data_IF_766927375206
#
_entry.id   IF_766927375206
#
_cell.length_a   1.000
_cell.length_b   1.000
_cell.length_c   1.000
_cell.angle_alpha   90.00
_cell.angle_beta   90.00
_cell.angle_gamma   90.00
#
_symmetry.space_group_name_H-M   'P 1'
#
loop_
_entity.id
_entity.type
_entity.pdbx_description
1 polymer ?
#
# COMPACT_ATOMS: atom_id res chain seq x y z
N UNK A 1 11.92 2.85 -17.65
CA UNK A 1 11.03 3.70 -16.24
C UNK A 1 9.30 3.71 -15.93
N UNK A 2 8.85 3.07 -15.49
CA UNK A 2 7.61 3.47 -15.11
C UNK A 2 7.43 4.37 -13.64
N UNK A 3 6.69 5.45 -13.67
CA UNK A 3 6.00 6.05 -12.79
C UNK A 3 4.67 5.86 -12.34
N UNK A 4 4.17 5.83 -11.27
CA UNK A 4 2.83 5.07 -10.39
C UNK A 4 2.45 6.41 -9.01
N UNK A 5 1.62 6.79 -9.01
CA UNK A 5 0.84 7.58 -7.81
C UNK A 5 0.25 6.82 -6.95
N UNK A 6 1.05 6.55 -5.85
CA UNK A 6 -0.04 5.69 -4.74
C UNK A 6 -0.48 6.44 -3.67
N UNK A 7 -1.84 6.44 -3.69
CA UNK A 7 -2.23 7.26 -2.11
C UNK A 7 -3.10 6.42 -1.34
N UNK A 8 -2.38 6.69 0.12
CA UNK A 8 -2.83 6.12 1.21
C UNK A 8 -3.47 6.72 2.19
N UNK A 9 -4.94 6.30 2.71
CA UNK A 9 -5.87 7.05 3.19
C UNK A 9 -6.62 6.73 4.30
N UNK A 10 -6.81 6.60 5.73
CA UNK A 10 -7.30 6.28 6.40
C UNK A 10 -8.91 7.26 6.51
N UNK A 11 -9.28 7.37 5.91
CA UNK A 11 -10.84 7.35 5.76
C UNK A 11 -11.70 7.69 7.16
N UNK A 12 -11.21 7.66 8.18
CA UNK A 12 -12.40 7.18 9.25
C UNK A 12 -13.62 6.56 9.21
N UNK A 13 -13.96 5.35 9.90
CA UNK A 13 -14.83 5.26 9.75
C UNK A 13 -16.02 6.34 10.04
N UNK A 14 -17.50 5.65 9.67
CA UNK A 14 -18.41 6.58 10.04
C UNK A 14 -19.27 6.42 11.50
N UNK A 15 -18.73 7.52 12.24
CA UNK A 15 -18.98 7.33 13.65
C UNK A 15 -20.12 8.92 14.19
N UNK A 16 -21.02 8.63 14.53
CA UNK A 16 -22.07 9.43 14.58
C UNK A 16 -21.54 10.23 15.72
N UNK A 17 -20.73 9.79 16.50
CA UNK A 17 -20.35 10.78 17.43
C UNK A 17 -19.50 12.15 17.35
N UNK A 18 -18.98 11.55 16.25
CA UNK A 18 -17.90 12.82 15.27
C UNK A 18 -18.66 13.77 14.67
N UNK A 19 -20.19 14.24 15.22
CA UNK A 19 -20.73 15.33 14.69
C UNK A 19 -20.62 15.95 13.28
N UNK A 20 -20.35 16.90 13.52
CA UNK A 20 -19.73 18.10 12.27
C UNK A 20 -19.05 17.48 11.31
N UNK A 21 -18.05 16.06 11.68
CA UNK A 21 -17.74 15.24 11.13
C UNK A 21 -17.72 13.85 10.99
N UNK A 22 -18.79 13.91 11.03
CA UNK A 22 -19.59 12.22 10.55
C UNK A 22 -19.26 12.32 9.02
N UNK A 23 -19.37 11.04 8.56
CA UNK A 23 -19.26 10.16 6.98
C UNK A 23 -20.19 12.21 6.10
N UNK A 24 -21.37 12.02 5.80
CA UNK A 24 -21.93 12.94 5.39
C UNK A 24 -21.29 13.98 5.24
N UNK A 25 -20.73 14.93 5.68
CA UNK A 25 -20.15 15.88 5.85
C UNK A 25 -19.00 16.16 5.48
N UNK A 26 -18.13 14.93 5.36
CA UNK A 26 -16.97 15.34 4.80
C UNK A 26 -16.69 13.98 3.65
N UNK A 27 -17.51 13.43 3.14
CA UNK A 27 -17.49 12.38 2.12
C UNK A 27 -16.96 13.16 0.64
N UNK A 28 -17.63 14.31 0.30
CA UNK A 28 -17.42 15.01 -1.06
C UNK A 28 -15.80 15.31 -1.12
N UNK A 29 -15.43 15.72 0.45
CA UNK A 29 -14.19 16.09 0.41
C UNK A 29 -12.74 14.87 0.08
N UNK A 30 -13.37 14.31 0.87
CA UNK A 30 -12.81 12.90 0.70
C UNK A 30 -12.38 12.49 -0.78
N UNK A 31 -13.58 12.07 -1.53
CA UNK A 31 -13.57 12.39 -2.86
C UNK A 31 -13.03 12.90 -4.00
N UNK A 32 -13.17 14.54 -4.03
CA UNK A 32 -13.26 15.10 -4.36
C UNK A 32 -11.55 15.50 -4.17
N UNK A 33 -10.45 15.47 -3.29
CA UNK A 33 -9.00 14.88 -2.75
C UNK A 33 -8.42 13.76 -4.14
N UNK A 34 -9.21 12.62 -3.90
CA UNK A 34 -8.85 11.61 -4.67
C UNK A 34 -8.83 12.17 -6.17
N UNK A 35 -10.36 12.59 -6.74
CA UNK A 35 -10.45 13.07 -8.03
C UNK A 35 -9.32 13.58 -8.26
N UNK A 36 -9.09 14.80 -7.75
CA UNK A 36 -7.73 16.14 -7.84
C UNK A 36 -6.24 16.09 -8.15
N UNK A 37 -5.89 14.75 -6.83
CA UNK A 37 -4.60 14.30 -7.33
C UNK A 37 -4.66 13.33 -8.23
N UNK A 38 -5.88 12.32 -8.64
CA UNK A 38 -5.73 11.42 -9.79
C UNK A 38 -4.75 10.38 -9.65
N UNK A 39 -4.18 9.45 -8.31
CA UNK A 39 -3.38 8.65 -7.82
C UNK A 39 -3.82 7.60 -8.86
N UNK A 40 -3.02 6.65 -9.37
CA UNK A 40 -3.06 5.33 -9.74
C UNK A 40 -3.74 4.57 -9.37
N UNK A 41 -3.33 4.34 -7.94
CA UNK A 41 -3.73 3.46 -6.92
C UNK A 41 -4.36 4.08 -5.92
N UNK A 42 -4.99 3.92 -4.64
CA UNK A 42 -5.81 4.64 -3.57
C UNK A 42 -6.04 3.32 -3.07
N UNK A 43 -5.24 3.27 -1.62
CA UNK A 43 -5.98 2.47 -0.64
C UNK A 43 -6.61 3.17 0.86
N UNK A 44 -7.54 2.81 1.28
CA UNK A 44 -8.34 3.18 2.05
C UNK A 44 -8.20 2.32 3.07
N UNK A 45 -8.31 3.05 4.36
CA UNK A 45 -8.62 2.53 5.95
C UNK A 45 -9.79 2.98 6.08
N UNK A 46 -10.39 2.01 7.26
CA UNK A 46 -11.61 2.26 8.29
C UNK A 46 -13.02 2.37 7.35
N UNK A 47 -13.44 2.22 5.78
CA UNK A 47 -14.07 2.36 5.36
C UNK A 47 -15.23 1.37 5.57
N UNK A 48 -16.35 1.57 6.37
CA UNK A 48 -17.62 0.56 6.69
C UNK A 48 -18.34 0.08 5.18
N UNK A 49 -19.40 -0.48 5.09
CA UNK A 49 -19.97 -0.84 3.80
C UNK A 49 -20.32 0.26 3.21
N UNK A 50 -21.16 1.10 3.35
CA UNK A 50 -21.91 2.05 3.06
C UNK A 50 -21.03 3.27 2.53
N UNK A 51 -19.99 3.28 3.47
CA UNK A 51 -18.44 4.29 3.04
C UNK A 51 -17.51 3.51 1.31
N UNK A 52 -17.51 2.12 1.83
CA UNK A 52 -17.15 1.57 0.38
C UNK A 52 -18.16 1.96 -0.47
N UNK A 53 -19.61 1.78 -0.76
CA UNK A 53 -20.43 1.88 -1.62
C UNK A 53 -19.80 3.46 -2.20
N UNK A 54 -20.30 4.41 -1.33
CA UNK A 54 -20.15 5.48 -1.69
C UNK A 54 -18.93 6.39 -2.11
N UNK A 55 -17.71 5.45 -1.76
CA UNK A 55 -16.61 5.87 -2.33
C UNK A 55 -16.16 5.08 -4.16
N UNK A 56 -16.72 4.18 -3.67
CA UNK A 56 -17.02 3.44 -5.68
C UNK A 56 -18.14 4.04 -6.35
N UNK A 57 -19.15 5.05 -6.13
CA UNK A 57 -20.08 5.76 -6.73
C UNK A 57 -19.14 6.96 -7.33
N UNK A 58 -18.34 8.06 -5.95
CA UNK A 58 -17.87 8.59 -6.11
C UNK A 58 -16.85 8.49 -7.05
N UNK A 59 -16.26 7.32 -7.53
CA UNK A 59 -14.72 7.16 -8.07
C UNK A 59 -15.06 6.28 -9.27
N UNK A 60 -15.77 6.82 -10.34
CA UNK A 60 -15.94 6.02 -11.02
C UNK A 60 -15.04 5.52 -12.25
N UNK A 61 -14.17 6.10 -12.21
CA UNK A 61 -12.68 5.77 -13.06
C UNK A 61 -11.69 4.89 -12.24
N UNK A 62 -11.84 4.06 -11.01
CA UNK A 62 -11.48 3.25 -10.05
C UNK A 62 -12.28 1.91 -10.03
N UNK A 63 -11.39 0.88 -10.06
CA UNK A 63 -11.68 -0.47 -10.09
C UNK A 63 -12.12 -0.73 -8.76
N UNK A 64 -12.40 -1.45 -7.49
CA UNK A 64 -12.07 -1.62 -6.26
C UNK A 64 -12.00 -3.01 -5.82
N UNK A 65 -11.00 -3.21 -5.27
CA UNK A 65 -10.96 -4.98 -4.63
C UNK A 65 -10.83 -4.78 -2.72
N UNK A 66 -11.25 -5.76 -2.80
CA UNK A 66 -11.24 -6.13 -0.99
C UNK A 66 -12.39 -5.97 -0.51
N UNK A 67 -12.91 -6.29 1.26
CA UNK A 67 -14.00 -7.05 1.74
C UNK A 67 -13.43 -6.64 3.19
N UNK A 68 -14.30 -6.31 3.64
CA UNK A 68 -14.63 -5.85 5.20
C UNK A 68 -14.17 -7.05 6.00
N UNK A 69 -13.50 -6.59 7.57
CA UNK A 69 -12.80 -7.84 7.92
C UNK A 69 -13.76 -8.81 9.10
N UNK A 70 -14.89 -8.25 9.19
CA UNK A 70 -15.95 -9.18 9.69
C UNK A 70 -16.44 -10.60 8.88
N UNK A 71 -16.74 -11.31 9.21
CA UNK A 71 -17.73 -12.43 8.40
C UNK A 71 -18.87 -11.54 7.91
N UNK A 72 -18.65 -12.71 6.24
CA UNK A 72 -19.47 -12.08 5.10
C UNK A 72 -19.08 -10.83 4.84
N UNK A 73 -18.17 -9.96 5.16
CA UNK A 73 -17.67 -9.05 4.41
C UNK A 73 -17.89 -7.56 5.04
N UNK A 74 -18.46 -7.86 5.85
CA UNK A 74 -18.90 -6.44 6.75
C UNK A 74 -17.47 -5.74 7.65
N UNK A 75 -18.31 -4.51 8.21
CA UNK A 75 -17.21 -4.25 9.38
C UNK A 75 -16.31 -3.07 8.37
N UNK A 76 -15.21 -2.59 8.88
CA UNK A 76 -14.41 -1.81 8.59
C UNK A 76 -13.44 -2.27 7.21
N UNK A 77 -13.07 -2.01 6.15
CA UNK A 77 -11.97 -2.42 5.06
C UNK A 77 -10.82 -2.01 4.99
N UNK A 78 -10.08 -2.60 3.98
CA UNK A 78 -9.04 -2.13 3.90
C UNK A 78 -9.12 -2.16 2.08
N UNK A 79 -9.72 -1.57 1.45
CA UNK A 79 -9.69 -1.41 -0.30
C UNK A 79 -8.64 -0.61 -0.95
N UNK A 80 -8.49 -1.56 -2.15
CA UNK A 80 -7.45 -1.18 -3.37
C UNK A 80 -8.60 -0.04 -4.35
N UNK A 81 -7.88 0.65 -4.71
CA UNK A 81 -8.70 1.32 -5.87
C UNK A 81 -7.41 1.38 -6.75
N UNK A 82 -7.76 0.49 -8.27
CA UNK A 82 -7.17 1.18 -9.14
C UNK A 82 -7.71 1.58 -10.48
N UNK A 83 -6.82 2.57 -11.04
CA UNK A 83 -7.52 3.38 -12.01
C UNK A 83 -7.22 2.59 -13.15
N UNK A 84 -8.59 2.86 -13.89
CA UNK A 84 -8.67 1.95 -15.25
C UNK A 84 -8.49 2.36 -16.51
N UNK A 85 -8.21 3.57 -16.73
CA UNK A 85 -7.62 4.37 -17.80
C UNK A 85 -5.85 3.85 -17.81
N UNK A 86 -5.43 3.09 -17.04
CA UNK A 86 -3.60 2.50 -17.06
C UNK A 86 -3.41 1.14 -16.53
N UNK A 87 -4.38 1.11 -15.47
CA UNK A 87 -3.92 -0.14 -14.44
C UNK A 87 -5.29 -1.19 -14.99
N UNK A 88 -4.83 -2.31 -15.36
CA UNK A 88 -6.54 -3.71 -14.21
C UNK A 88 -5.43 -4.47 -12.95
N UNK A 89 -6.78 -5.01 -12.52
CA UNK A 89 -6.11 -5.92 -11.84
C UNK A 89 -6.37 -7.16 -12.21
N UNK A 90 -5.41 -8.15 -12.05
CA UNK A 90 -5.24 -9.54 -12.64
C UNK A 90 -5.35 -10.31 -11.17
N UNK A 91 -5.07 -10.32 -10.26
CA UNK A 91 -5.86 -10.79 -8.73
C UNK A 91 -5.63 -10.07 -7.74
N UNK A 92 -6.76 -10.77 -6.75
CA UNK A 92 -6.55 -9.92 -5.67
C UNK A 92 -6.93 -10.75 -4.46
N UNK A 93 -6.68 -10.44 -3.14
CA UNK A 93 -6.79 -11.23 -2.10
C UNK A 93 -7.45 -10.11 -0.88
N UNK A 94 -7.70 -11.02 0.47
CA UNK A 94 -7.67 -10.40 1.59
C UNK A 94 -7.44 -11.60 2.86
N UNK A 95 -6.36 -11.37 3.56
CA UNK A 95 -6.30 -12.19 4.85
C UNK A 95 -6.38 -11.76 5.69
N UNK A 96 -6.54 -12.22 7.18
CA UNK A 96 -6.62 -11.64 8.25
C UNK A 96 -4.86 -11.83 9.11
N UNK A 97 -4.64 -10.77 9.51
CA UNK A 97 -3.80 -10.67 10.66
C UNK A 97 -4.04 -11.59 11.78
N UNK A 98 -3.82 -12.51 11.63
CA UNK A 98 -3.72 -13.25 13.16
C UNK A 98 -3.21 -14.98 12.75
N UNK A 99 -2.96 -15.72 13.75
CA UNK A 99 -2.22 -17.08 13.70
C UNK A 99 -3.37 -18.25 12.66
N UNK A 100 -4.55 -17.56 11.91
CA UNK A 100 -5.57 -18.21 11.10
C UNK A 100 -5.50 -17.06 10.15
N UNK A 101 -4.76 -16.85 9.00
CA UNK A 101 -4.58 -15.39 8.54
C UNK A 101 -6.16 -15.86 6.93
N UNK A 102 -6.00 -17.22 6.82
CA UNK A 102 -7.23 -17.28 5.47
C UNK A 102 -8.44 -17.51 6.07
N UNK A 103 -9.14 -17.21 7.63
CA UNK A 103 -10.71 -17.11 8.17
C UNK A 103 -10.68 -16.15 8.75
N UNK A 104 -11.59 -15.62 9.11
CA UNK A 104 -11.87 -14.52 9.99
C UNK A 104 -11.76 -14.65 11.51
N UNK A 105 -10.90 -13.97 11.90
CA UNK A 105 -9.96 -14.23 13.22
C UNK A 105 -9.29 -13.02 13.62
N UNK A 106 -9.09 -12.99 15.47
CA UNK A 106 -8.35 -11.80 15.80
C UNK A 106 -7.41 -12.77 16.99
N UNK A 107 -6.46 -12.55 17.04
CA UNK A 107 -5.44 -13.12 18.03
C UNK A 107 -4.36 -11.81 19.10
N UNK A 108 -3.78 -12.28 19.44
CA UNK A 108 -2.94 -11.72 20.44
C UNK A 108 -2.86 -9.95 20.91
N UNK A 109 -4.17 -10.13 21.29
CA UNK A 109 -4.95 -9.37 22.09
C UNK A 109 -5.37 -8.22 21.70
N UNK A 110 -5.89 -8.04 20.06
CA UNK A 110 -6.24 -7.56 19.46
C UNK A 110 -7.86 -7.07 19.58
N UNK A 111 -7.77 -5.52 19.60
CA UNK A 111 -9.20 -5.13 19.95
C UNK A 111 -10.25 -5.29 18.77
N UNK A 112 -9.55 -5.62 17.90
CA UNK A 112 -10.98 -6.18 15.99
C UNK A 112 -9.78 -6.90 15.81
N UNK A 113 -10.45 -7.62 14.83
CA UNK A 113 -9.83 -8.65 13.69
C UNK A 113 -9.89 -7.44 12.67
N UNK A 114 -8.03 -7.43 12.01
CA UNK A 114 -7.11 -6.98 11.38
C UNK A 114 -7.32 -7.46 10.26
N UNK A 115 -7.29 -6.69 8.80
CA UNK A 115 -7.08 -7.64 7.41
C UNK A 115 -5.85 -6.81 6.41
N UNK A 116 -5.19 -7.52 5.87
CA UNK A 116 -4.73 -6.84 4.40
C UNK A 116 -5.04 -7.74 3.69
N UNK A 117 -5.95 -6.77 2.95
CA UNK A 117 -6.23 -6.74 1.29
C UNK A 117 -5.01 -6.26 0.10
N UNK A 118 -5.15 -7.25 -0.59
CA UNK A 118 -3.63 -7.04 -1.90
C UNK A 118 -4.06 -6.90 -3.31
N UNK A 119 -3.98 -6.71 -4.17
CA UNK A 119 -4.22 -6.40 -5.62
C UNK A 119 -2.69 -6.93 -6.29
N UNK A 120 -2.46 -7.72 -6.89
CA UNK A 120 -1.64 -7.93 -8.37
C UNK A 120 -2.38 -6.88 -9.44
N UNK A 121 -1.35 -5.76 -9.60
CA UNK A 121 -2.14 -5.07 -10.99
C UNK A 121 -0.99 -4.93 -12.14
N UNK A 122 -1.39 -4.95 -13.12
CA UNK A 122 -0.53 -4.74 -14.43
C UNK A 122 -0.81 -3.54 -15.36
N UNK A 123 0.22 -2.86 -15.82
CA UNK A 123 -0.18 -1.64 -17.10
C UNK A 123 -1.40 -2.38 -18.01
N UNK A 124 -1.76 -1.27 -18.80
CA UNK A 124 -2.73 -1.85 -19.64
C UNK A 124 -1.93 -1.64 -20.98
N UNK A 125 -2.32 -2.32 -22.04
CA UNK A 125 -1.46 -2.08 -23.18
C UNK A 125 -2.38 -1.30 -23.97
N UNK A 126 -1.97 -0.48 -25.05
CA UNK A 126 -2.32 -0.20 -26.04
C UNK A 126 -1.45 -0.59 -26.90
N UNK A 127 -1.96 0.00 -28.59
CA UNK A 127 -1.83 -0.23 -29.90
C UNK A 127 -0.02 0.41 -30.06
N UNK A 128 -0.16 1.40 -29.10
CA UNK A 128 1.32 2.14 -29.42
C UNK A 128 2.22 1.46 -28.03
N UNK A 129 1.86 0.46 -27.27
CA UNK A 129 2.94 -0.32 -26.15
C UNK A 129 2.19 0.10 -24.88
N UNK A 130 3.16 -0.30 -24.09
CA UNK A 130 2.23 -0.32 -22.30
C UNK A 130 2.01 1.27 -22.43
N UNK A 131 0.54 1.48 -22.09
CA UNK A 131 0.54 2.98 -21.36
C UNK A 131 1.40 3.64 -20.12
N UNK A 132 2.28 2.35 -19.01
CA UNK A 132 2.73 2.56 -18.35
C UNK A 132 4.34 1.98 -19.07
N UNK A 133 5.12 2.31 -19.47
CA UNK A 133 6.54 2.18 -19.76
C UNK A 133 7.27 1.52 -19.09
N UNK A 134 7.52 0.10 -18.90
CA UNK A 134 8.69 -0.73 -18.71
C UNK A 134 8.23 -1.09 -17.38
N UNK A 135 6.94 -1.25 -16.89
CA UNK A 135 6.23 -2.13 -15.95
C UNK A 135 5.67 -3.35 -15.66
N UNK A 136 6.55 -4.25 -15.10
CA UNK A 136 5.95 -5.71 -14.81
C UNK A 136 4.82 -5.46 -14.30
N UNK A 137 4.01 -6.33 -13.36
CA UNK A 137 3.17 -6.63 -12.57
C UNK A 137 3.47 -5.96 -11.48
N UNK A 138 2.83 -5.37 -10.30
CA UNK A 138 3.31 -4.70 -9.00
C UNK A 138 1.98 -5.51 -8.43
N UNK A 139 2.85 -5.70 -6.97
CA UNK A 139 1.34 -6.31 -5.68
C UNK A 139 1.57 -5.11 -5.04
N UNK A 140 0.50 -4.61 -4.86
CA UNK A 140 -0.06 -3.66 -3.96
C UNK A 140 -0.91 -4.34 -3.00
N UNK A 141 -0.29 -4.23 -1.38
CA UNK A 141 -0.72 -4.18 0.17
C UNK A 141 -1.42 -3.37 0.65
N UNK A 142 -2.55 -3.49 1.28
CA UNK A 142 -3.51 -2.56 1.99
C UNK A 142 -3.26 -2.94 3.06
N UNK A 143 -2.98 -2.07 4.37
CA UNK A 143 -3.66 -2.35 5.83
C UNK A 143 -4.08 -1.60 6.87
N UNK A 144 -4.59 -1.94 7.70
CA UNK A 144 -4.53 -1.22 9.25
C UNK A 144 -4.71 -1.82 10.18
N UNK A 145 -3.07 -1.66 10.84
CA UNK A 145 -2.99 -2.34 12.28
C UNK A 145 -3.86 -2.20 13.28
N UNK A 146 -3.75 -2.80 14.10
CA UNK A 146 -4.55 -2.52 15.76
C UNK A 146 -4.04 -1.35 16.84
N UNK A 147 -4.98 -0.29 17.13
CA UNK A 147 -4.69 0.67 17.35
C UNK A 147 -4.31 0.93 19.09
N UNK A 148 -4.44 -0.95 19.51
CA UNK A 148 -4.92 -0.84 21.39
C UNK A 148 -3.58 -1.79 21.30
N UNK A 149 -3.01 -2.88 20.73
CA UNK A 149 -2.12 -4.39 21.44
C UNK A 149 -0.92 -4.08 20.14
N UNK A 150 0.02 -3.78 20.85
CA UNK A 150 1.55 -3.40 20.43
C UNK A 150 2.01 -4.77 20.05
N UNK A 151 1.60 -5.74 20.37
CA UNK A 151 1.86 -7.30 20.53
C UNK A 151 1.03 -7.59 19.07
N UNK A 152 0.05 -7.19 18.91
CA UNK A 152 -0.75 -7.43 17.81
C UNK A 152 0.03 -7.04 16.76
N UNK A 153 -0.19 -5.29 16.61
CA UNK A 153 0.96 -4.73 15.35
C UNK A 153 2.23 -5.65 15.33
N UNK A 154 3.38 -5.75 16.58
CA UNK A 154 4.61 -6.61 16.28
C UNK A 154 4.01 -8.10 15.10
N UNK A 155 3.03 -8.53 15.46
CA UNK A 155 3.01 -9.95 15.20
C UNK A 155 2.08 -10.04 13.95
N UNK A 156 1.72 -9.12 13.57
CA UNK A 156 0.74 -8.25 11.95
C UNK A 156 2.34 -8.03 11.04
N UNK A 157 3.37 -7.41 11.50
CA UNK A 157 4.04 -7.32 10.85
C UNK A 157 4.76 -8.28 10.24
N UNK A 158 4.78 -9.45 11.32
CA UNK A 158 5.50 -11.17 11.00
C UNK A 158 4.68 -11.62 9.90
N UNK A 159 3.01 -11.24 10.19
CA UNK A 159 2.43 -12.08 8.99
C UNK A 159 2.78 -11.27 7.48
N UNK A 160 2.34 -10.06 7.68
CA UNK A 160 3.30 -9.46 5.96
C UNK A 160 4.31 -9.82 5.57
N UNK A 161 5.27 -9.70 6.45
CA UNK A 161 7.06 -9.99 6.49
C UNK A 161 7.10 -11.08 5.39
N UNK A 162 6.45 -12.23 5.98
CA UNK A 162 5.96 -13.68 5.54
C UNK A 162 5.51 -14.04 4.35
N UNK A 163 4.01 -13.61 3.95
CA UNK A 163 3.25 -13.52 3.34
C UNK A 163 3.35 -12.73 1.85
N UNK A 164 3.85 -11.39 2.13
CA UNK A 164 4.35 -10.39 0.71
C UNK A 164 5.05 -10.95 -0.28
N UNK A 165 6.44 -11.80 0.19
CA UNK A 165 7.71 -12.53 -0.67
C UNK A 165 6.49 -13.17 -1.44
N UNK A 166 5.50 -14.54 -0.72
CA UNK A 166 5.18 -15.70 -1.35
C UNK A 166 3.77 -15.07 -2.38
N UNK A 167 3.35 -13.64 -1.83
CA UNK A 167 2.22 -13.15 -3.15
C UNK A 167 3.33 -12.69 -3.89
N UNK A 168 4.15 -11.94 -4.00
CA UNK A 168 5.19 -11.55 -4.56
C UNK A 168 5.49 -12.33 -5.72
N UNK A 169 6.45 -13.66 -5.46
CA UNK A 169 6.84 -14.87 -6.43
C UNK A 169 5.70 -15.50 -7.40
N UNK A 170 4.39 -15.23 -6.09
CA UNK A 170 3.18 -15.40 -7.68
C UNK A 170 2.39 -14.94 -8.06
N UNK A 171 2.63 -13.54 -8.24
CA UNK A 171 2.36 -12.65 -9.28
C UNK A 171 3.60 -12.84 -10.70
N UNK A 172 4.50 -13.08 -10.12
CA UNK A 172 5.45 -12.91 -11.13
C UNK A 172 5.34 -14.03 -12.33
N UNK A 173 5.06 -14.98 -11.26
CA UNK A 173 4.62 -16.34 -11.99
C UNK A 173 3.83 -16.43 -13.13
N UNK A 174 2.57 -15.87 -12.84
CA UNK A 174 1.42 -15.97 -13.76
C UNK A 174 1.88 -15.31 -15.27
N UNK A 175 2.43 -14.02 -14.78
CA UNK A 175 2.64 -13.25 -16.53
C UNK A 175 3.55 -14.72 -17.43
N UNK A 176 3.62 -15.60 -17.33
CA UNK A 176 4.66 -16.08 -18.02
C UNK A 176 4.27 -17.58 -18.82
N UNK A 177 3.52 -17.84 -19.37
CA UNK A 177 2.89 -19.47 -20.26
C UNK A 177 3.58 -18.68 -21.87
N UNK A 178 4.81 -18.90 -22.19
CA UNK A 178 5.19 -19.58 -23.13
C UNK A 178 5.24 -20.94 -23.04
N UNK A 179 4.38 -21.15 -24.23
CA UNK A 179 4.17 -23.21 -24.20
C UNK A 179 5.65 -23.49 -24.88
N UNK A 180 7.10 -22.94 -25.23
CA UNK A 180 7.76 -22.73 -26.07
C UNK A 180 8.84 -23.57 -25.31
N UNK A 181 8.62 -24.14 -24.23
CA UNK A 181 9.48 -24.43 -23.27
C UNK A 181 10.94 -23.98 -22.97
N UNK A 182 11.67 -22.70 -22.57
CA UNK A 182 12.69 -22.68 -21.86
C UNK A 182 12.90 -22.22 -20.53
N UNK A 183 12.25 -22.77 -19.93
CA UNK A 183 12.51 -22.34 -18.13
C UNK A 183 13.71 -21.54 -18.06
N UNK A 184 14.12 -20.26 -18.26
CA UNK A 184 15.53 -19.50 -17.53
C UNK A 184 14.38 -18.24 -17.15
N UNK A 185 13.24 -18.82 -15.92
CA UNK A 185 12.68 -17.89 -15.02
C UNK A 185 14.13 -17.79 -14.17
N UNK A 186 14.32 -16.55 -14.22
CA UNK A 186 15.37 -16.04 -13.17
C UNK A 186 14.28 -15.63 -12.02
N UNK A 187 14.89 -15.54 -11.03
CA UNK A 187 13.43 -15.18 -9.16
C UNK A 187 13.24 -13.76 -9.50
N UNK A 188 12.65 -13.76 -10.77
CA UNK A 188 12.31 -11.87 -10.93
C UNK A 188 10.90 -12.08 -10.00
N UNK A 189 11.17 -11.38 -8.54
CA UNK A 189 9.94 -11.10 -7.99
C UNK A 189 8.86 -9.83 -8.46
N UNK A 190 7.93 -9.94 -8.16
CA UNK A 190 6.64 -9.01 -8.32
C UNK A 190 7.62 -7.50 -7.32
N UNK A 191 7.45 -6.23 -7.94
CA UNK A 191 7.68 -5.19 -7.28
C UNK A 191 6.39 -4.83 -6.18
N UNK A 192 6.88 -4.50 -5.12
CA UNK A 192 5.73 -4.25 -3.81
C UNK A 192 5.42 -2.80 -3.18
N UNK A 193 4.11 -2.86 -3.41
CA UNK A 193 3.81 -1.70 -2.27
C UNK A 193 3.18 -1.75 -1.59
N UNK A 194 3.62 -1.76 -0.15
CA UNK A 194 2.49 -1.71 0.95
C UNK A 194 2.38 -0.56 1.77
N UNK A 195 1.05 -0.16 2.05
CA UNK A 195 1.03 0.75 2.30
C UNK A 195 -0.52 0.63 3.60
N UNK A 196 -0.71 1.72 4.31
CA UNK A 196 -1.57 1.53 5.00
C UNK A 196 -1.33 2.37 6.56
N UNK A 197 -2.54 2.76 8.03
CA UNK A 197 -1.99 2.73 8.96
C UNK A 197 -1.52 1.58 9.89
N UNK A 198 -0.45 1.64 9.95
CA UNK A 198 0.39 0.84 10.90
C UNK A 198 0.68 0.98 12.20
N UNK A 199 -0.37 2.07 12.89
CA UNK A 199 -0.05 2.95 14.03
C UNK A 199 0.90 2.54 14.55
N UNK A 200 1.61 2.82 14.22
CA UNK A 200 2.85 2.96 14.56
C UNK A 200 3.88 3.66 14.18
N UNK A 201 4.91 4.23 14.76
CA UNK A 201 5.78 5.42 14.37
C UNK A 201 7.02 4.45 13.60
N UNK A 202 7.65 5.39 12.72
CA UNK A 202 8.99 5.09 12.40
C UNK A 202 9.72 4.67 13.24
N UNK A 203 11.06 3.95 12.55
CA UNK A 203 11.81 2.61 13.42
C UNK A 203 10.99 1.91 14.73
N UNK A 204 9.93 1.89 14.95
CA UNK A 204 8.86 1.38 16.14
C UNK A 204 9.41 -0.58 15.24
N UNK A 205 9.17 -1.38 16.28
CA UNK A 205 9.35 -2.65 16.11
C UNK A 205 8.63 -3.27 15.12
N UNK A 206 7.44 -2.97 14.87
CA UNK A 206 6.83 -3.44 13.40
C UNK A 206 7.09 -2.49 12.16
N UNK A 207 7.74 -1.67 12.11
CA UNK A 207 8.34 -0.75 11.46
C UNK A 207 9.33 -1.43 10.78
N UNK A 208 10.49 -1.39 12.12
CA UNK A 208 11.61 -2.68 11.87
C UNK A 208 11.67 -3.85 10.94
N UNK A 209 10.76 -4.74 11.47
CA UNK A 209 10.44 -5.74 11.10
C UNK A 209 9.81 -5.88 9.78
N UNK A 210 9.13 -4.95 8.95
CA UNK A 210 9.20 -5.00 7.56
C UNK A 210 9.92 -4.40 7.07
N UNK A 211 10.81 -3.66 7.27
CA UNK A 211 11.83 -2.83 7.10
C UNK A 211 13.33 -3.56 6.80
N UNK A 212 13.38 -5.09 7.42
CA UNK A 212 14.48 -6.03 7.22
C UNK A 212 15.48 -5.75 8.56
N UNK A 213 15.12 -4.19 9.09
CA UNK A 213 16.08 -3.48 9.80
C UNK A 213 16.19 -4.94 11.39
N UNK A 214 15.12 -5.59 11.49
CA UNK A 214 15.08 -6.41 12.69
C UNK A 214 15.28 -8.24 12.08
N UNK A 215 16.03 -8.96 12.07
CA UNK A 215 15.35 -10.30 11.76
C UNK A 215 14.17 -10.26 12.35
N UNK A 216 13.38 -11.60 11.15
CA UNK A 216 12.31 -12.17 11.63
C UNK A 216 12.73 -13.59 12.60
N UNK A 217 12.66 -12.98 13.87
CA UNK A 217 12.95 -14.60 15.09
C UNK A 217 12.22 -15.88 14.72
N UNK A 218 13.01 -16.50 14.18
CA UNK A 218 12.80 -18.21 14.00
C UNK A 218 12.06 -18.44 12.62
N UNK A 219 11.85 -17.17 11.62
CA UNK A 219 12.17 -18.24 9.92
C UNK A 219 13.27 -18.07 8.81
N UNK A 220 13.41 -18.99 8.58
CA UNK A 220 14.76 -19.61 7.68
C UNK A 220 13.90 -18.65 6.22
N UNK A 221 12.71 -18.46 6.09
CA UNK A 221 12.19 -17.63 4.99
C UNK A 221 12.20 -16.70 4.53
N UNK A 222 11.69 -16.29 3.04
CA UNK A 222 12.28 -14.90 2.62
C UNK A 222 11.13 -13.77 3.68
N UNK A 223 12.04 -12.86 3.87
CA UNK A 223 11.63 -11.39 4.56
C UNK A 223 11.48 -10.39 3.68
N UNK A 224 10.12 -9.92 4.00
CA UNK A 224 10.09 -8.58 3.34
C UNK A 224 10.76 -7.69 3.49
N UNK A 225 11.65 -7.21 2.72
CA UNK A 225 12.79 -6.27 3.13
C UNK A 225 12.68 -4.85 2.63
N UNK A 226 11.60 -4.26 2.88
CA UNK A 226 10.79 -2.99 2.15
C UNK A 226 11.65 -1.63 3.08
N UNK A 227 11.40 -0.92 2.05
CA UNK A 227 12.40 0.60 2.28
C UNK A 227 10.45 1.62 2.45
N UNK A 228 11.25 2.53 3.39
CA UNK A 228 10.23 3.88 3.70
C UNK A 228 9.98 4.48 2.56
N UNK A 229 9.06 5.03 2.59
CA UNK A 229 9.27 5.97 0.63
C UNK A 229 9.78 6.63 1.47
N UNK A 230 8.89 7.69 3.14
CA UNK A 230 9.21 8.88 3.13
C UNK A 230 10.35 9.32 3.43
N UNK A 231 11.54 8.14 4.09
CA UNK A 231 12.34 8.09 4.24
C UNK A 231 13.73 8.14 3.13
N UNK A 232 13.21 7.94 1.88
CA UNK A 232 14.08 7.82 0.62
C UNK A 232 13.61 8.78 -0.11
N UNK A 233 12.82 9.43 0.13
CA UNK A 233 12.15 10.45 -0.92
C UNK A 233 12.98 11.74 -1.32
N UNK A 234 13.08 11.89 -2.62
CA UNK A 234 14.33 12.94 -2.86
C UNK A 234 13.34 14.52 -2.64
N UNK A 235 12.27 14.59 -2.66
CA UNK A 235 11.13 15.53 -2.39
C UNK A 235 10.37 14.94 -1.49
N UNK A 236 9.84 15.64 0.09
CA UNK A 236 9.13 15.52 0.67
C UNK A 236 8.36 17.02 1.08
N UNK A 237 7.14 16.95 1.43
CA UNK A 237 6.01 17.67 1.15
C UNK A 237 5.05 17.36 2.04
N UNK A 238 4.76 18.87 2.79
CA UNK A 238 3.61 19.00 4.05
C UNK A 238 3.84 18.41 5.50
N UNK A 239 2.76 18.34 6.38
CA UNK A 239 3.21 18.07 7.09
C UNK A 239 4.33 16.93 7.45
N UNK A 240 4.79 16.22 8.61
CA UNK A 240 5.66 15.47 9.39
C UNK A 240 4.90 14.16 10.09
N UNK A 241 3.80 14.73 10.31
CA UNK A 241 2.73 13.78 10.67
C UNK A 241 1.66 13.64 10.51
N UNK A 242 0.69 12.12 10.19
CA UNK A 242 -0.07 12.38 9.78
C UNK A 242 -1.44 12.02 10.53
N UNK A 243 -1.77 12.51 11.23
CA UNK A 243 -2.52 12.47 12.04
C UNK A 243 -3.12 14.14 12.76
N UNK A 244 -4.70 13.97 12.67
CA UNK A 244 -5.49 14.96 13.11
C UNK A 244 -6.11 15.38 14.15
N UNK A 245 -6.98 15.92 14.34
CA UNK A 245 -8.47 16.12 14.84
C UNK A 245 -9.58 16.84 14.52
N UNK A 246 -9.67 16.69 12.97
CA UNK A 246 -10.04 17.42 11.98
C UNK A 246 -9.95 18.77 12.19
N UNK A 247 -9.03 19.88 12.80
CA UNK A 247 -9.48 20.53 12.76
C UNK A 247 -7.36 21.44 13.32
N UNK A 248 -6.64 20.08 13.95
CA UNK A 248 -5.40 20.74 14.35
C UNK A 248 -4.56 19.57 13.86
N UNK A 249 -3.37 19.69 13.76
CA UNK A 249 -2.58 18.19 13.31
C UNK A 249 -1.93 17.69 14.79
N UNK A 250 -1.69 16.78 15.39
CA UNK A 250 -1.35 15.96 16.13
C UNK A 250 0.19 15.62 15.81
N UNK A 251 0.71 16.43 16.61
CA UNK A 251 2.30 16.31 16.29
C UNK A 251 3.06 14.90 16.62
N UNK A 252 4.13 14.78 16.44
CA UNK A 252 4.97 13.43 16.04
C UNK A 252 3.75 11.91 15.78
N UNK A 253 3.19 12.00 14.83
CA UNK A 253 1.93 10.66 14.64
C UNK A 253 2.43 10.60 13.20
N UNK A 254 3.18 10.27 12.86
CA UNK A 254 3.42 9.44 11.47
C UNK A 254 3.03 8.14 11.84
N UNK A 255 2.17 7.87 11.12
CA UNK A 255 1.61 6.95 11.68
C UNK A 255 0.64 5.64 10.33
N UNK A 256 0.54 6.87 8.97
CA UNK A 256 0.26 6.10 8.07
C UNK A 256 1.35 5.91 7.22
N UNK A 257 2.09 4.90 6.29
CA UNK A 257 3.10 4.46 5.72
C UNK A 257 3.05 4.19 4.47
N UNK A 258 3.93 4.40 4.15
CA UNK A 258 3.96 4.02 2.37
C UNK A 258 5.59 3.23 2.14
N UNK A 259 5.63 1.99 2.07
CA UNK A 259 6.63 0.75 2.43
C UNK A 259 6.43 0.47 0.61
N UNK A 260 8.08 0.55 0.17
CA UNK A 260 7.91 0.03 -1.02
C UNK A 260 9.43 -1.39 -1.24
N UNK A 261 9.51 -2.55 -1.95
CA UNK A 261 10.60 -3.16 -2.70
C UNK A 261 11.31 -2.73 -3.42
N UNK A 262 12.95 -2.84 -2.82
CA UNK A 262 14.03 -2.25 -3.76
C UNK A 262 14.04 -2.10 -4.80
N UNK A 263 13.64 -2.51 -5.85
CA UNK A 263 13.19 -1.68 -6.90
C UNK A 263 12.66 -0.73 -7.40
N UNK A 264 11.95 -0.07 -5.99
CA UNK A 264 11.22 1.28 -6.46
C UNK A 264 12.01 2.12 -6.21
N UNK A 265 12.28 3.48 -6.51
CA UNK A 265 12.96 4.57 -6.05
C UNK A 265 11.38 5.47 -5.58
N UNK A 266 11.46 6.21 -5.13
CA UNK A 266 10.72 6.98 -4.23
C UNK A 266 11.56 8.43 -4.91
N UNK A 267 10.08 8.41 -5.67
CA UNK A 267 10.96 9.98 -6.25
C UNK A 267 10.08 11.38 -5.29
N UNK A 268 9.15 11.76 -4.65
CA UNK A 268 8.49 12.60 -4.29
C UNK A 268 7.50 11.69 -2.81
N UNK A 269 7.33 12.67 -2.20
CA UNK A 269 6.35 11.81 -0.69
C UNK A 269 5.63 13.22 -0.33
N UNK A 270 4.16 13.43 -0.41
CA UNK A 270 3.54 14.33 0.45
C UNK A 270 2.49 14.22 1.23
N UNK A 271 2.70 14.43 2.16
CA UNK A 271 1.20 14.42 3.42
C UNK A 271 0.09 15.39 3.41
N UNK A 272 -0.63 15.49 2.53
CA UNK A 272 -1.68 15.87 2.09
C UNK A 272 -2.44 16.46 3.43
N UNK A 273 -2.53 18.25 2.98
CA UNK A 273 -2.96 18.72 4.54
C UNK A 273 -4.00 19.50 4.19
N UNK A 274 -4.73 19.20 2.66
CA UNK A 274 -6.52 20.04 2.43
C UNK A 274 -7.10 19.86 3.23
N UNK A 275 -7.62 21.41 3.39
CA UNK A 275 -9.17 21.46 3.79
C UNK A 275 -10.36 22.24 3.12
N UNK A 276 -10.87 21.65 3.81
CA UNK A 276 -12.25 22.17 3.22
C UNK A 276 -12.92 23.87 3.08
N UNK A 277 -13.70 24.14 3.02
CA UNK A 277 -14.24 25.90 3.39
C UNK A 277 -14.47 26.11 4.56
N UNK A 278 -14.53 25.10 5.25
CA UNK A 278 -14.94 24.94 7.16
C UNK A 278 -13.35 25.60 7.85
N UNK A 279 -12.53 25.35 6.97
CA UNK A 279 -10.98 25.10 8.10
C UNK A 279 -10.60 23.63 8.21
N UNK A 280 -11.61 22.37 7.99
CA UNK A 280 -11.82 21.18 8.92
C UNK A 280 -10.71 20.49 7.97
N UNK A 281 -10.31 19.18 8.36
CA UNK A 281 -9.70 18.28 7.76
C UNK A 281 -10.52 17.11 7.26
N UNK A 282 -10.78 16.89 6.06
CA UNK A 282 -11.68 15.65 5.65
C UNK A 282 -11.90 14.13 6.34
N UNK A 283 -10.43 14.47 6.95
CA UNK A 283 -10.25 12.97 7.65
C UNK A 283 -9.61 13.42 9.39
N UNK A 284 -9.80 12.70 10.00
CA UNK A 284 -8.50 12.62 11.17
C UNK A 284 -7.53 11.97 11.22
N UNK A 285 -7.40 11.46 9.65
CA UNK A 285 -5.88 10.92 9.17
C UNK A 285 -5.50 12.39 8.08
N UNK A 286 -4.58 12.64 7.79
CA UNK A 286 -4.12 13.04 6.44
C UNK A 286 -3.82 11.85 5.12
N UNK A 287 -3.98 11.78 3.79
CA UNK A 287 -3.47 11.15 3.31
C UNK A 287 -2.34 11.29 2.62
N UNK A 288 -1.52 10.43 2.61
CA UNK A 288 -0.07 9.96 2.49
C UNK A 288 0.08 9.97 0.10
N UNK A 289 0.58 10.82 0.10
CA UNK A 289 0.34 10.56 -1.34
C UNK A 289 2.12 10.38 -2.17
N UNK A 290 2.77 9.10 -2.49
CA UNK A 290 3.71 8.55 -2.92
C UNK A 290 3.81 8.99 -4.36
N UNK A 291 5.09 9.47 -5.09
CA UNK A 291 5.34 9.17 -6.84
C UNK A 291 6.50 8.69 -6.37
N UNK A 292 6.61 7.52 -7.48
CA UNK A 292 7.20 5.92 -7.32
C UNK A 292 7.86 6.00 -8.23
N UNK A 293 9.16 5.54 -8.66
CA UNK A 293 9.47 5.58 -10.35
C UNK A 293 10.26 4.06 -9.89
N UNK A 294 9.50 2.88 -10.83
CA UNK A 294 10.16 1.34 -11.12
C UNK A 294 11.44 1.76 -12.82
N UNK A 295 11.72 0.51 -11.79
CA UNK A 295 13.11 0.23 -12.89
C UNK A 295 12.97 -0.84 -13.75
N UNK A 296 13.40 -0.82 -14.94
CA UNK A 296 12.40 -1.58 -15.79
C UNK A 296 13.97 -2.76 -16.03
N UNK A 297 13.45 -4.07 -15.43
CA UNK A 297 14.51 -5.37 -15.63
C UNK A 297 15.65 -5.61 -16.62
N UNK A 298 15.40 -4.91 -17.68
CA UNK A 298 16.49 -4.85 -18.38
C UNK A 298 17.69 -3.86 -18.26
N UNK A 299 17.71 -3.17 -17.31
CA UNK A 299 18.91 -2.38 -17.17
C UNK A 299 19.98 -3.03 -15.70
N UNK A 300 19.34 -3.99 -15.37
CA UNK A 300 20.79 -4.31 -14.55
C UNK A 300 21.80 -5.32 -14.94
N UNK A 301 21.74 -5.09 -16.61
CA UNK A 301 22.83 -6.53 -17.40
C UNK A 301 24.34 -5.09 -17.61
N UNK A 302 24.62 -4.02 -17.39
CA UNK A 302 25.56 -3.28 -18.31
C UNK A 302 26.08 -2.58 -16.72
N UNK A 303 27.05 -3.94 -16.00
CA UNK A 303 28.07 -3.45 -15.19
C UNK A 303 29.63 -3.52 -16.12
N UNK A 304 30.10 -2.29 -16.44
CA UNK A 304 31.33 -2.73 -17.47
C UNK A 304 32.49 -3.74 -17.17
N UNK A 305 32.44 -4.69 -17.68
CA UNK A 305 33.89 -5.70 -18.03
C UNK A 305 34.81 -5.16 -17.77
N UNK A 306 35.83 -5.40 -16.74
CA UNK A 306 37.01 -4.75 -16.79
C UNK A 306 37.73 -5.09 -17.54
N UNK A 307 38.79 -3.91 -18.46
CA UNK A 307 39.73 -4.52 -19.94
C UNK A 307 40.59 -4.98 -19.08
N UNK A 308 40.77 -6.67 -19.93
CA UNK A 308 41.88 -7.25 -19.96
C UNK A 308 43.47 -6.81 -19.40
N UNK A 309 43.92 -7.53 -18.36
CA UNK A 309 45.39 -7.19 -17.53
C UNK A 309 46.40 -7.47 -18.71
N UNK A 310 46.74 -6.64 -19.28
CA UNK A 310 48.00 -6.62 -20.10
C UNK A 310 49.36 -7.27 -19.19
N UNK A 311 49.75 -8.62 -19.35
CA UNK A 311 50.82 -8.81 -18.85
C UNK A 311 52.01 -8.52 -19.78
N UNK A 312 53.42 -7.81 -19.36
CA UNK A 312 54.83 -8.14 -19.63
C UNK A 312 55.33 -8.04 -18.60
#
# INVERSE_FOLDING_TARGET
MSRIRVLSYNVRYDNRNDHHDAWYARRDGVIDLVRFHRPDVVAFQEPLPAQRSDLREGLPAYDFVGRGRDPGGDGEGCPIGVRTDRWRVVDDGTFWLSETPDEPSSDWDAAHPRIATWAAVEPLESPDGPVVPGGGPLLVVNTHFDHVSPRARRESARVLSERIPRLAGGVAGAGETDPSGGADTGDSEADVVLVGDLNTTPGSEPHRILTGATPNDGSDGPSADLRDAVADAEVRHGPTTSVTDFVRLIDDRRIDHVLVSPGIESEAVATLADRDDRGRYPSDHLPVLARLRRHSAASASSAPSDPPSSSE
#
